data_IF_239436387471
#
_entry.id   IF_239436387471
#
_cell.length_a   1.000
_cell.length_b   1.000
_cell.length_c   1.000
_cell.angle_alpha   90.00
_cell.angle_beta   90.00
_cell.angle_gamma   90.00
#
_symmetry.space_group_name_H-M   'P 1'
#
loop_
_entity.id
_entity.type
_entity.pdbx_description
1 polymer ?
#
# COMPACT_ATOMS: atom_id res chain seq x y z
N UNK A 1 18.22 2.49 10.94
CA UNK A 1 18.33 1.14 9.92
C UNK A 1 19.09 1.40 8.78
N UNK A 2 20.22 0.51 8.24
CA UNK A 2 21.16 0.65 7.09
C UNK A 2 20.48 0.63 6.17
N UNK A 3 19.44 -0.02 5.61
CA UNK A 3 18.87 -0.55 4.36
C UNK A 3 17.38 -0.10 4.58
N UNK A 4 16.28 0.52 3.77
CA UNK A 4 15.05 0.76 3.99
C UNK A 4 14.32 1.18 2.61
N UNK A 5 12.95 0.60 2.48
CA UNK A 5 12.35 1.11 1.55
C UNK A 5 11.06 1.13 1.66
N UNK A 6 10.92 2.13 1.32
CA UNK A 6 9.08 2.28 1.35
C UNK A 6 8.37 2.19 0.36
N UNK A 7 7.66 1.38 -0.41
CA UNK A 7 6.50 0.71 -1.11
C UNK A 7 5.31 1.84 -1.07
N UNK A 8 4.61 2.40 -1.84
CA UNK A 8 3.87 3.38 -2.03
C UNK A 8 2.66 3.10 -2.85
N UNK A 9 1.50 2.66 -2.71
CA UNK A 9 0.46 2.36 -3.44
C UNK A 9 -0.45 3.17 -3.43
N UNK A 10 -1.91 3.15 -4.45
CA UNK A 10 -2.92 4.23 -4.07
C UNK A 10 -4.53 3.46 -4.47
N UNK A 11 -5.15 3.05 -3.45
CA UNK A 11 -6.05 2.52 -3.46
C UNK A 11 -7.06 2.87 -4.45
N UNK A 12 -7.39 4.41 -4.88
CA UNK A 12 -8.34 4.58 -6.01
C UNK A 12 -7.72 3.88 -7.46
N UNK A 13 -6.94 3.16 -7.38
CA UNK A 13 -6.38 2.81 -8.74
C UNK A 13 -6.67 1.43 -8.73
N UNK A 14 -6.89 0.46 -7.76
CA UNK A 14 -7.37 -0.60 -7.30
C UNK A 14 -8.48 -0.55 -7.62
N UNK A 15 -9.53 0.11 -7.01
CA UNK A 15 -10.91 0.44 -7.05
C UNK A 15 -11.47 0.78 -8.23
N UNK A 16 -10.86 1.22 -9.01
CA UNK A 16 -11.21 1.99 -10.55
C UNK A 16 -11.05 0.74 -11.16
N UNK A 17 -9.98 -0.61 -11.01
CA UNK A 17 -10.46 -2.00 -11.78
C UNK A 17 -11.68 -2.81 -11.31
N UNK A 18 -11.84 -2.74 -10.10
CA UNK A 18 -13.31 -3.49 -9.54
C UNK A 18 -14.15 -2.57 -9.74
N UNK A 19 -14.29 -1.56 -10.08
CA UNK A 19 -15.53 -0.38 -10.72
C UNK A 19 -15.73 -1.19 -11.99
N UNK A 20 -14.68 -1.24 -13.19
CA UNK A 20 -14.66 -1.10 -14.28
C UNK A 20 -14.92 -2.77 -14.77
N UNK A 21 -14.59 -3.64 -13.63
CA UNK A 21 -15.18 -4.88 -14.07
C UNK A 21 -16.59 -5.24 -13.65
N UNK A 22 -17.03 -4.34 -12.83
CA UNK A 22 -18.65 -4.51 -12.21
C UNK A 22 -18.38 -5.57 -10.96
N UNK A 23 -17.59 -5.89 -10.36
CA UNK A 23 -17.37 -6.91 -9.71
C UNK A 23 -18.31 -6.48 -8.17
N UNK A 24 -19.26 -7.36 -8.11
CA UNK A 24 -19.66 -7.45 -6.68
C UNK A 24 -19.21 -7.84 -5.64
N UNK A 25 -19.27 -7.93 -4.29
CA UNK A 25 -18.39 -8.00 -2.94
C UNK A 25 -17.81 -9.03 -2.90
N UNK A 26 -18.24 -10.39 -3.01
CA UNK A 26 -18.55 -11.09 -3.16
C UNK A 26 -16.70 -11.78 -4.06
N UNK A 27 -17.21 -11.13 -5.38
CA UNK A 27 -15.56 -11.14 -6.28
C UNK A 27 -14.68 -10.31 -5.92
N UNK A 28 -15.33 -9.18 -5.55
CA UNK A 28 -14.14 -8.59 -4.95
C UNK A 28 -13.36 -9.10 -3.74
N UNK A 29 -13.65 -9.20 -2.69
CA UNK A 29 -13.46 -10.36 -1.52
C UNK A 29 -12.21 -11.24 -2.44
N UNK A 30 -12.74 -12.02 -3.06
CA UNK A 30 -12.17 -13.29 -3.51
C UNK A 30 -11.19 -12.74 -4.55
N UNK A 31 -10.97 -11.43 -5.10
CA UNK A 31 -9.82 -11.15 -6.39
C UNK A 31 -8.57 -10.33 -4.75
N UNK A 32 -9.28 -9.84 -3.69
CA UNK A 32 -8.25 -9.18 -3.03
C UNK A 32 -7.96 -10.14 -2.12
N UNK A 33 -8.02 -11.26 -1.59
CA UNK A 33 -7.83 -12.61 -1.12
C UNK A 33 -6.06 -12.85 -2.14
N UNK A 34 -6.54 -13.08 -3.81
CA UNK A 34 -5.81 -13.88 -4.56
C UNK A 34 -4.41 -12.48 -4.91
N UNK A 35 -4.76 -11.27 -5.10
CA UNK A 35 -3.65 -10.47 -5.18
C UNK A 35 -2.90 -10.14 -4.20
N UNK A 36 -3.31 -10.50 -2.65
CA UNK A 36 -2.75 -10.49 -1.34
C UNK A 36 -2.28 -11.46 -1.34
N UNK A 37 -2.32 -12.64 -1.64
CA UNK A 37 -1.27 -14.04 -2.11
C UNK A 37 -0.61 -13.94 -3.15
N UNK A 38 -0.66 -12.90 -3.74
CA UNK A 38 0.03 -12.92 -5.02
C UNK A 38 0.06 -13.90 -6.14
N UNK A 39 -1.04 -14.19 -6.44
CA UNK A 39 -1.53 -15.11 -7.12
C UNK A 39 -2.69 -14.94 -8.20
N UNK A 40 -1.75 -13.48 -8.96
CA UNK A 40 -2.44 -13.44 -10.28
C UNK A 40 -2.88 -14.76 -11.15
N UNK A 41 -2.15 -15.44 -11.40
CA UNK A 41 -2.75 -16.85 -11.90
C UNK A 41 -4.22 -16.89 -11.90
N UNK A 42 -4.46 -17.53 -10.28
CA UNK A 42 -5.76 -17.25 -9.61
C UNK A 42 -6.82 -16.62 -9.89
N UNK A 43 -6.42 -15.08 -10.24
CA UNK A 43 -7.42 -14.10 -10.52
C UNK A 43 -7.39 -13.97 -11.59
N UNK A 44 -6.71 -14.18 -12.74
CA UNK A 44 -7.08 -14.49 -14.36
C UNK A 44 -8.07 -15.60 -14.27
N UNK A 45 -7.93 -17.14 -13.47
CA UNK A 45 -8.72 -18.80 -13.77
C UNK A 45 -10.13 -17.53 -12.76
N UNK A 46 -10.25 -17.12 -11.99
CA UNK A 46 -11.36 -16.82 -11.17
C UNK A 46 -11.95 -15.76 -12.30
N UNK A 47 -11.54 -14.78 -12.54
CA UNK A 47 -12.38 -13.37 -13.75
C UNK A 47 -12.77 -14.73 -14.92
N UNK A 48 -12.09 -15.13 -15.05
CA UNK A 48 -13.03 -16.35 -16.22
C UNK A 48 -13.97 -16.59 -16.52
N UNK A 49 -13.98 -17.20 -14.34
CA UNK A 49 -15.05 -18.54 -14.50
C UNK A 49 -16.61 -17.72 -14.00
N UNK A 50 -16.36 -15.93 -14.00
CA UNK A 50 -17.08 -15.19 -13.74
C UNK A 50 -17.49 -14.32 -15.13
N UNK A 51 -17.09 -14.94 -16.49
CA UNK A 51 -17.55 -14.04 -17.75
C UNK A 51 -16.53 -12.31 -17.52
N UNK A 52 -15.77 -12.49 -16.69
CA UNK A 52 -15.31 -10.69 -16.49
C UNK A 52 -14.55 -10.62 -18.47
N UNK A 53 -15.31 -8.92 -18.58
CA UNK A 53 -14.60 -8.70 -20.10
C UNK A 53 -13.05 -8.37 -20.20
N UNK A 54 -12.77 -8.65 -21.35
CA UNK A 54 -11.08 -9.25 -21.43
C UNK A 54 -10.49 -7.46 -21.15
N UNK A 55 -10.42 -6.69 -21.28
CA UNK A 55 -9.99 -5.75 -21.05
C UNK A 55 -9.64 -5.40 -19.55
N UNK A 56 -10.40 -6.03 -18.43
CA UNK A 56 -10.62 -5.54 -17.14
C UNK A 56 -9.59 -6.73 -16.85
N UNK A 57 -9.63 -8.33 -17.40
CA UNK A 57 -9.00 -8.89 -16.79
C UNK A 57 -7.71 -9.14 -17.02
N UNK A 58 -6.86 -8.53 -18.27
CA UNK A 58 -5.52 -8.12 -19.03
C UNK A 58 -5.25 -6.94 -17.79
N UNK A 59 -5.91 -6.05 -17.13
CA UNK A 59 -5.51 -5.09 -16.30
C UNK A 59 -5.44 -5.52 -14.95
N UNK A 60 -5.74 -6.68 -14.87
CA UNK A 60 -5.67 -7.06 -13.40
C UNK A 60 -3.99 -8.34 -13.86
N UNK A 61 -4.38 -9.00 -14.72
CA UNK A 61 -2.82 -9.28 -14.61
C UNK A 61 -1.87 -8.86 -14.65
N UNK A 62 -2.24 -7.43 -15.38
CA UNK A 62 -0.86 -6.69 -15.63
C UNK A 62 -0.33 -6.07 -13.86
N UNK A 63 -0.74 -6.06 -12.92
CA UNK A 63 -1.13 -5.63 -11.56
C UNK A 63 0.18 -6.15 -10.81
N UNK A 64 0.81 -7.74 -11.09
CA UNK A 64 1.89 -8.25 -10.46
C UNK A 64 3.31 -7.71 -10.89
N UNK A 65 3.41 -6.59 -12.28
CA UNK A 65 4.13 -6.36 -12.80
C UNK A 65 4.10 -4.59 -12.86
N UNK A 66 3.66 -4.30 -11.87
CA UNK A 66 2.89 -2.44 -11.30
C UNK A 66 4.02 -2.56 -10.11
N UNK A 67 4.97 -3.04 -10.22
CA UNK A 67 6.23 -2.93 -8.98
C UNK A 67 7.17 -2.60 -8.94
N UNK A 68 7.90 -1.43 -8.73
CA UNK A 68 8.70 -0.87 -8.89
C UNK A 68 9.11 0.79 -8.55
N UNK A 69 10.21 1.13 -9.45
CA UNK A 69 10.69 3.02 -9.41
C UNK A 69 8.95 3.61 -10.05
N UNK A 70 9.91 4.79 -10.24
CA UNK A 70 8.92 5.90 -11.08
C UNK A 70 7.87 5.45 -12.14
N UNK A 71 8.62 4.42 -13.25
CA UNK A 71 8.55 4.09 -14.76
C UNK A 71 7.20 3.16 -14.85
N UNK A 72 7.01 2.59 -13.57
CA UNK A 72 6.00 1.44 -13.21
C UNK A 72 4.47 2.59 -13.01
N UNK A 73 4.78 4.22 -13.12
CA UNK A 73 3.43 4.62 -12.90
C UNK A 73 3.02 5.37 -14.15
N UNK A 74 3.62 5.40 -15.47
CA UNK A 74 3.62 5.45 -16.94
C UNK A 74 2.66 4.14 -17.32
N UNK A 75 3.46 2.86 -16.95
CA UNK A 75 2.91 1.64 -17.21
C UNK A 75 1.28 1.61 -16.59
N UNK A 76 1.11 2.34 -15.17
CA UNK A 76 -0.37 1.84 -14.63
C UNK A 76 -0.95 3.27 -15.42
N UNK A 77 -0.69 4.16 -15.57
CA UNK A 77 -1.82 5.20 -16.58
C UNK A 77 -2.32 4.26 -17.84
N UNK A 78 -1.23 3.72 -18.63
CA UNK A 78 -1.67 3.20 -20.20
C UNK A 78 -2.81 2.11 -19.97
N UNK A 79 -2.75 1.52 -18.42
CA UNK A 79 -4.28 0.35 -18.12
C UNK A 79 -5.00 0.86 -17.10
N UNK A 80 -5.16 2.07 -16.48
CA UNK A 80 -6.13 2.77 -16.16
C UNK A 80 -7.22 2.56 -16.45
N UNK A 81 -8.42 2.03 -16.31
CA UNK A 81 -9.29 1.60 -17.35
C UNK A 81 -10.69 3.24 -17.45
N UNK A 82 -10.43 4.04 -16.30
CA UNK A 82 -11.25 5.43 -16.47
C UNK A 82 -10.46 6.39 -15.26
N UNK A 83 -11.12 7.81 -15.53
CA UNK A 83 -10.22 8.61 -15.11
C UNK A 83 -10.05 8.59 -13.50
N UNK A 84 -10.85 7.57 -12.59
CA UNK A 84 -10.30 7.86 -11.43
C UNK A 84 -8.93 7.15 -11.31
N UNK A 85 -8.60 5.92 -11.42
CA UNK A 85 -7.87 5.26 -11.56
C UNK A 85 -6.22 6.39 -12.51
N UNK A 86 -6.52 6.87 -13.58
CA UNK A 86 -5.93 7.86 -14.09
C UNK A 86 -5.74 9.13 -12.83
N UNK A 87 -6.66 9.28 -11.89
CA UNK A 87 -6.04 10.46 -11.28
C UNK A 87 -5.50 9.85 -9.81
N UNK A 88 -5.44 8.60 -9.64
CA UNK A 88 -4.79 8.23 -8.45
C UNK A 88 -3.13 8.10 -8.90
N UNK A 89 -3.08 7.63 -10.11
CA UNK A 89 -1.75 7.52 -10.51
C UNK A 89 -1.31 8.57 -10.61
N UNK A 90 -2.04 10.06 -10.85
CA UNK A 90 -1.45 11.00 -11.20
C UNK A 90 -1.07 11.70 -9.94
N UNK A 91 -1.64 11.13 -8.62
CA UNK A 91 -1.41 11.67 -7.21
C UNK A 91 -0.44 11.08 -7.03
N UNK A 92 0.29 9.81 -7.31
CA UNK A 92 1.54 9.10 -6.78
C UNK A 92 2.48 10.23 -7.80
N UNK A 93 2.32 10.01 -9.14
CA UNK A 93 3.50 11.18 -9.80
C UNK A 93 3.79 12.28 -8.95
N UNK A 94 2.79 12.65 -8.35
CA UNK A 94 2.91 14.35 -7.47
C UNK A 94 3.74 14.03 -6.37
N UNK A 95 3.82 13.05 -5.67
CA UNK A 95 4.08 12.69 -4.40
C UNK A 95 5.75 12.80 -4.96
N UNK A 96 6.02 11.79 -5.95
CA UNK A 96 6.96 11.79 -6.23
C UNK A 96 8.07 12.73 -6.88
N UNK A 97 7.34 13.65 -7.48
CA UNK A 97 7.86 14.71 -7.46
C UNK A 97 8.18 15.89 -6.18
N UNK A 98 7.73 15.49 -5.15
CA UNK A 98 7.50 16.37 -3.89
C UNK A 98 8.69 15.46 -3.07
N UNK A 99 8.87 14.35 -3.32
CA UNK A 99 9.46 13.25 -2.66
C UNK A 99 11.19 13.73 -3.55
N UNK A 100 11.12 13.69 -4.64
CA UNK A 100 12.61 14.36 -5.39
C UNK A 100 12.78 16.09 -4.81
N UNK A 101 11.98 16.67 -4.77
CA UNK A 101 12.82 18.12 -3.86
C UNK A 101 13.31 17.84 -2.58
N UNK A 102 12.77 16.64 -1.71
CA UNK A 102 13.37 16.22 -0.46
C UNK A 102 14.69 15.31 -0.70
N UNK A 103 15.09 14.93 -2.61
CA UNK A 103 15.99 14.18 -2.35
C UNK A 103 15.93 12.61 -1.34
N UNK A 104 15.03 12.05 -1.45
CA UNK A 104 14.23 10.94 -0.60
C UNK A 104 13.72 10.09 -1.90
N UNK A 105 13.15 10.64 -2.98
CA UNK A 105 12.98 9.39 -3.86
C UNK A 105 13.11 8.00 -4.41
N UNK A 106 14.60 8.35 -3.84
CA UNK A 106 15.86 6.91 -3.81
C UNK A 106 15.42 5.96 -2.66
N UNK A 107 14.36 6.41 -1.97
CA UNK A 107 13.70 5.30 -1.08
C UNK A 107 12.57 4.75 -1.08
N UNK A 108 11.88 5.31 -2.14
CA UNK A 108 10.16 4.88 -2.70
C UNK A 108 10.47 3.98 -3.82
N UNK A 109 9.67 2.94 -3.86
CA UNK A 109 8.91 2.22 -4.71
C UNK A 109 7.49 2.11 -5.10
N UNK A 110 6.64 2.55 -6.15
CA UNK A 110 5.21 2.41 -6.34
C UNK A 110 5.25 0.63 -6.20
N UNK A 111 3.51 0.42 -5.94
CA UNK A 111 3.08 -1.11 -5.55
C UNK A 111 1.56 -0.58 -5.87
N UNK A 112 0.91 -0.76 -7.28
CA UNK A 112 -0.03 -0.54 -7.45
C UNK A 112 -1.25 -1.69 -7.37
N UNK A 113 -0.34 -2.91 -6.82
CA UNK A 113 -1.39 -3.75 -6.33
C UNK A 113 -1.84 -3.89 -5.00
N UNK A 114 -1.10 -2.82 -4.41
CA UNK A 114 -1.23 -2.75 -2.89
C UNK A 114 -3.90 -2.45 -2.37
N UNK A 115 -4.28 -3.44 -1.95
CA UNK A 115 -5.49 -3.39 -2.05
C UNK A 115 -5.85 -2.84 -0.68
N UNK A 116 -5.29 -2.22 0.33
CA UNK A 116 -5.31 -2.24 1.68
C UNK A 116 -6.10 -3.12 2.94
N UNK A 117 -5.78 -3.53 3.43
CA UNK A 117 -6.42 -4.74 4.55
C UNK A 117 -7.39 -4.12 5.26
N UNK A 118 -6.85 -2.79 5.51
CA UNK A 118 -7.82 -2.20 6.48
C UNK A 118 -9.09 -1.23 5.68
N UNK A 119 -10.53 -1.72 6.18
CA UNK A 119 -11.60 -1.05 5.03
C UNK A 119 -11.73 0.54 5.79
N UNK A 120 -10.56 0.96 6.56
CA UNK A 120 -10.49 2.79 6.53
C UNK A 120 -10.26 3.60 5.76
N UNK A 121 -8.74 2.77 4.89
CA UNK A 121 -7.92 3.58 3.64
C UNK A 121 -9.11 4.01 2.86
N UNK A 122 -8.84 5.76 2.69
CA UNK A 122 -9.28 6.15 0.82
C UNK A 122 -8.61 6.71 0.25
N UNK A 123 -7.29 6.27 0.20
CA UNK A 123 -6.32 7.07 -0.89
C UNK A 123 -5.11 6.44 -1.05
N UNK A 124 -4.09 7.21 -0.42
CA UNK A 124 -2.45 6.37 -0.14
C UNK A 124 -2.59 5.60 0.34
N UNK A 125 -1.66 4.85 0.63
CA UNK A 125 -1.35 3.58 1.85
C UNK A 125 0.36 3.24 0.98
N UNK A 126 1.20 3.22 2.34
CA UNK A 126 2.38 2.79 2.43
C UNK A 126 2.99 1.81 2.99
N UNK A 127 4.13 0.95 3.08
CA UNK A 127 4.46 -0.15 3.53
C UNK A 127 6.14 0.32 3.73
N UNK A 128 6.73 0.64 5.17
CA UNK A 128 8.24 0.62 4.71
C UNK A 128 8.72 -0.58 5.19
N UNK A 129 9.46 -1.07 4.66
CA UNK A 129 10.57 -1.87 5.38
C UNK A 129 12.08 -1.87 4.76
N UNK A 130 12.76 -2.92 5.70
CA UNK A 130 14.00 -2.90 6.29
C UNK A 130 14.64 -4.36 6.12
N UNK A 131 15.50 -4.56 5.65
CA UNK A 131 16.74 -6.02 6.00
C UNK A 131 16.46 -6.29 7.04
N UNK A 132 16.28 -7.40 7.02
CA UNK A 132 16.03 -8.53 8.54
C UNK A 132 14.78 -8.56 8.98
N UNK A 133 14.08 -8.16 8.10
CA UNK A 133 12.41 -8.63 8.87
C UNK A 133 11.73 -8.90 7.71
N UNK A 134 10.98 -9.92 8.33
CA UNK A 134 9.43 -10.86 7.91
C UNK A 134 8.07 -9.65 6.88
N UNK A 135 8.10 -8.57 7.41
CA UNK A 135 6.88 -7.98 7.34
C UNK A 135 7.40 -6.75 7.36
N UNK A 136 6.34 -5.67 6.83
CA UNK A 136 7.00 -4.10 6.56
C UNK A 136 6.46 -3.70 8.61
N UNK A 137 7.69 -3.03 8.65
CA UNK A 137 8.61 -2.08 10.21
C UNK A 137 7.65 -0.85 10.49
N UNK A 138 6.99 -0.36 9.09
CA UNK A 138 6.00 0.55 8.92
C UNK A 138 4.88 0.06 7.97
N UNK A 139 3.63 0.56 8.57
CA UNK A 139 2.31 0.59 7.59
C UNK A 139 1.73 1.67 7.90
N UNK A 140 0.99 2.15 6.53
CA UNK A 140 0.42 3.86 6.98
C UNK A 140 -0.20 3.97 5.63
N UNK A 141 -0.97 5.11 5.64
CA UNK A 141 -2.16 5.76 4.64
C UNK A 141 -3.17 6.72 5.08
N UNK A 142 -3.43 7.61 3.61
CA UNK A 142 -4.75 8.19 4.30
C UNK A 142 -6.38 7.63 4.27
N UNK A 143 -6.57 8.64 5.17
CA UNK A 143 -8.25 7.97 5.87
C UNK A 143 -9.09 8.94 5.67
N UNK A 144 -10.24 9.77 5.07
CA UNK A 144 -10.81 10.51 5.66
C UNK A 144 -12.25 10.52 6.26
N UNK A 145 -12.67 9.47 6.49
CA UNK A 145 -13.62 9.04 6.59
C UNK A 145 -13.58 8.36 8.49
N UNK A 146 -12.62 7.86 8.64
CA UNK A 146 -12.35 7.46 10.18
C UNK A 146 -12.52 8.04 11.18
N UNK A 147 -12.74 9.28 11.13
CA UNK A 147 -13.24 10.67 12.15
C UNK A 147 -14.32 10.70 12.27
N UNK A 148 -15.25 10.75 11.09
CA UNK A 148 -16.70 10.92 11.37
C UNK A 148 -17.13 9.78 12.47
N UNK A 149 -16.65 8.39 12.72
CA UNK A 149 -17.10 7.99 13.80
C UNK A 149 -17.53 8.44 14.93
N UNK A 150 -16.77 9.83 15.26
CA UNK A 150 -16.42 10.24 16.09
C UNK A 150 -16.80 11.79 16.15
N UNK A 151 -18.10 12.06 15.27
CA UNK A 151 -18.54 13.06 14.71
C UNK A 151 -17.80 14.71 14.27
N UNK A 152 -16.14 14.44 13.39
CA UNK A 152 -15.70 15.01 12.98
C UNK A 152 -15.30 14.48 11.62
N UNK A 153 -15.43 15.38 10.44
CA UNK A 153 -14.98 14.95 9.47
C UNK A 153 -14.11 15.58 8.97
N UNK A 154 -12.90 15.05 8.61
CA UNK A 154 -11.55 15.58 8.71
C UNK A 154 -10.52 14.25 7.81
N UNK A 155 -9.75 15.06 6.62
CA UNK A 155 -9.36 14.08 5.59
C UNK A 155 -7.37 13.83 6.62
N UNK A 156 -7.16 12.55 7.10
CA UNK A 156 -6.09 12.37 8.14
C UNK A 156 -5.29 11.39 7.44
N UNK A 157 -3.91 11.48 7.45
CA UNK A 157 -3.22 10.92 7.09
C UNK A 157 -1.88 10.33 8.79
N UNK A 158 -1.84 8.86 8.71
CA UNK A 158 -1.17 8.40 9.68
C UNK A 158 -0.50 7.24 9.48
N UNK A 159 0.24 6.77 10.66
CA UNK A 159 1.15 5.24 10.25
C UNK A 159 1.18 4.68 11.89
N UNK A 160 1.63 3.44 11.69
CA UNK A 160 1.99 2.20 13.01
C UNK A 160 3.30 1.86 12.60
N UNK A 161 4.12 1.67 13.55
CA UNK A 161 5.20 1.41 13.73
C UNK A 161 5.00 -0.17 14.24
N UNK A 162 5.25 -1.37 13.35
CA UNK A 162 5.51 -2.49 14.08
C UNK A 162 6.63 -2.66 14.89
N UNK A 163 6.67 -2.61 15.97
CA UNK A 163 7.57 -2.78 17.29
C UNK A 163 8.63 -4.20 17.13
N UNK A 164 7.48 -5.38 17.12
CA UNK A 164 8.16 -6.36 16.76
C UNK A 164 9.50 -6.70 15.60
N UNK A 165 8.78 -6.18 14.44
CA UNK A 165 9.63 -5.95 13.28
C UNK A 165 10.67 -5.22 13.61
N UNK A 166 10.45 -3.82 14.02
CA UNK A 166 11.54 -3.13 13.92
C UNK A 166 12.71 -4.00 14.92
N UNK A 167 12.45 -4.30 16.00
CA UNK A 167 13.23 -4.81 17.06
C UNK A 167 14.02 -6.28 16.41
N UNK A 168 13.06 -6.94 15.22
CA UNK A 168 13.52 -8.08 14.48
C UNK A 168 15.01 -7.49 13.89
N UNK A 169 14.53 -6.33 13.19
CA UNK A 169 15.34 -5.24 12.34
C UNK A 169 16.86 -5.11 12.70
N UNK A 170 16.75 -4.57 14.01
CA UNK A 170 17.44 -4.15 14.88
C UNK A 170 18.82 -4.71 15.53
N UNK A 171 18.41 -5.88 15.58
CA UNK A 171 19.00 -7.48 15.94
C UNK A 171 19.82 -7.46 15.01
N UNK A 172 19.17 -7.97 13.70
CA UNK A 172 19.64 -8.57 12.29
C UNK A 172 20.87 -7.72 11.97
N UNK A 173 20.20 -6.28 11.84
CA UNK A 173 21.66 -5.25 11.36
C UNK A 173 22.57 -4.79 12.74
N UNK A 174 22.28 -5.55 13.98
CA UNK A 174 23.45 -5.24 14.80
C UNK A 174 23.61 -3.82 14.95
N UNK A 175 22.69 -3.12 15.05
CA UNK A 175 22.45 -1.83 15.61
C UNK A 175 22.13 -1.91 17.29
N UNK A 176 23.21 -1.43 17.71
CA UNK A 176 23.03 -1.32 19.19
C UNK A 176 22.05 -0.31 19.63
N UNK A 177 21.16 -0.49 20.05
CA UNK A 177 20.19 0.42 21.15
C UNK A 177 21.25 1.47 22.32
N UNK A 178 21.00 2.31 22.28
CA UNK A 178 22.02 3.11 23.18
C UNK A 178 20.37 3.76 23.99
N UNK A 179 20.70 2.95 25.48
CA UNK A 179 19.41 3.19 26.17
C UNK A 179 20.22 4.14 27.44
N UNK A 180 19.52 5.25 27.93
CA UNK A 180 20.01 6.14 29.58
C UNK A 180 18.83 5.08 30.60
N UNK A 181 19.45 4.69 31.00
CA UNK A 181 18.60 4.16 32.37
C UNK A 181 18.31 5.10 32.94
N UNK A 182 17.23 5.42 32.82
CA UNK A 182 16.26 6.04 34.74
C UNK A 182 15.97 5.21 35.50
N UNK A 183 15.88 5.39 36.49
CA UNK A 183 15.37 5.31 38.03
C UNK A 183 13.98 5.76 37.62
N UNK A 184 12.94 5.13 37.78
CA UNK A 184 11.70 5.75 37.14
C UNK A 184 10.96 4.43 38.38
N UNK A 185 10.56 5.60 39.59
CA UNK A 185 9.05 4.35 40.62
C UNK A 185 7.56 4.64 40.19
N UNK A 186 7.18 3.62 40.08
CA UNK A 186 6.08 3.78 39.96
C UNK A 186 5.02 3.26 40.74
N UNK A 187 4.67 3.94 41.58
CA UNK A 187 3.57 3.80 42.77
C UNK A 187 2.21 3.46 41.77
N UNK A 188 1.64 2.50 42.54
CA UNK A 188 0.25 2.00 41.93
C UNK A 188 -0.62 1.19 43.24
N UNK A 189 -1.83 1.64 43.32
CA UNK A 189 -2.76 1.14 44.88
C UNK A 189 -3.54 0.07 44.06
#
# INVERSE_FOLDING_TARGET
>A
LKEFQLSVGHLGFFQSLIEDAALDEEARERVVELINNRNYFGVEEYLDSIMVKRSSKEAFAALGNLVGGVEVLAKAKNIAPNSSGIMAVKRLEKIYDILALYGVEKFVTFDLSMTGNYGYYTGIIFRGYTFGTGDAVVKGGRYDHLLEKFGKTSASIGFAIVIDELMNALIRQKIRIVYTRKNAIILYD
#
